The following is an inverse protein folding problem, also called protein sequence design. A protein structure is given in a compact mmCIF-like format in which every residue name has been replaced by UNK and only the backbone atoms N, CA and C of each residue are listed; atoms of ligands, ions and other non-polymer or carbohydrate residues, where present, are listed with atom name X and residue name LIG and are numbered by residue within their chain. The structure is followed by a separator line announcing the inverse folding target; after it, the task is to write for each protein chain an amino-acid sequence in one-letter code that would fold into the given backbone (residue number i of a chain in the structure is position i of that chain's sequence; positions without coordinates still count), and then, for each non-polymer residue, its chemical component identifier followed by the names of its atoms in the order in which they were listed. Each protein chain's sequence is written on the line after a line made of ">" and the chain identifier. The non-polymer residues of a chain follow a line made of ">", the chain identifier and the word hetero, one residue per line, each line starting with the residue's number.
data_IF_698597259472
#
_entry.id   IF_698597259472
#
_cell.length_a   1.000
_cell.length_b   1.000
_cell.length_c   1.000
_cell.angle_alpha   90.00
_cell.angle_beta   90.00
_cell.angle_gamma   90.00
#
_symmetry.space_group_name_H-M   'P 1'
#
loop_
_entity.id
_entity.type
_entity.pdbx_description
1 polymer ?
#
# COMPACT_ATOMS: atom_id res chain seq x y z
N UNK A 1 -8.52 13.50 6.53
CA UNK A 1 -7.36 12.89 6.25
C UNK A 1 -8.30 11.96 7.36
N UNK A 2 -9.03 12.10 8.49
CA UNK A 2 -9.13 10.89 9.50
C UNK A 2 -10.41 9.94 8.78
N UNK A 3 -11.39 10.56 7.82
CA UNK A 3 -12.30 10.03 6.90
C UNK A 3 -11.66 9.29 5.76
N UNK A 4 -10.70 9.78 5.37
CA UNK A 4 -9.95 9.39 4.56
C UNK A 4 -9.21 8.00 4.65
N UNK A 5 -8.48 8.14 5.71
CA UNK A 5 -7.63 6.79 6.30
C UNK A 5 -8.81 5.61 6.43
N UNK A 6 -10.01 5.81 6.96
CA UNK A 6 -11.08 4.73 7.70
C UNK A 6 -11.97 4.28 5.91
N UNK A 7 -12.02 5.22 4.80
CA UNK A 7 -11.88 4.74 3.31
C UNK A 7 -10.70 4.16 2.77
N UNK A 8 -9.83 4.48 2.99
CA UNK A 8 -8.85 3.72 2.44
C UNK A 8 -8.03 2.40 3.46
N UNK A 9 -8.71 2.23 4.64
CA UNK A 9 -8.90 0.22 5.46
C UNK A 9 -10.16 -0.08 5.29
N UNK A 10 -10.94 0.64 4.22
CA UNK A 10 -12.40 -0.56 3.71
C UNK A 10 -11.11 -1.10 2.34
N UNK A 11 -11.29 0.50 1.46
CA UNK A 11 -10.55 0.15 0.08
C UNK A 11 -9.89 -0.83 0.13
N UNK A 12 -8.27 -1.21 1.23
CA UNK A 12 -7.86 -2.40 1.26
C UNK A 12 -8.28 -3.66 1.48
N UNK A 13 -9.14 -3.52 2.76
CA UNK A 13 -10.09 -4.63 2.64
C UNK A 13 -10.88 -5.41 1.92
N UNK A 14 -11.59 -4.47 0.93
CA UNK A 14 -12.39 -4.84 -0.24
C UNK A 14 -10.99 -5.97 -1.24
N UNK A 15 -10.28 -5.20 -1.34
CA UNK A 15 -9.29 -5.59 -2.18
C UNK A 15 -8.65 -7.17 -1.81
N UNK A 16 -8.52 -6.83 -0.70
CA UNK A 16 -8.21 -8.44 -0.23
C UNK A 16 -9.50 -9.45 -0.46
N UNK A 17 -10.62 -8.66 0.14
CA UNK A 17 -11.78 -9.85 -0.28
C UNK A 17 -11.98 -10.23 -1.23
N UNK A 18 -11.64 -9.10 -2.27
CA UNK A 18 -11.36 -9.75 -4.07
C UNK A 18 -10.56 -10.80 -4.35
N UNK A 19 -9.66 -11.35 -3.46
CA UNK A 19 -8.11 -12.04 -3.94
C UNK A 19 -6.65 -11.38 -4.60
N UNK A 20 -6.84 -10.20 -4.05
CA UNK A 20 -5.84 -8.98 -4.61
C UNK A 20 -4.64 -9.16 -2.92
N UNK A 21 -3.81 -9.32 -3.58
CA UNK A 21 -2.07 -9.63 -2.54
C UNK A 21 -2.65 -8.11 -2.54
N UNK A 22 -2.75 -7.90 -1.26
CA UNK A 22 -2.28 -6.01 -0.39
C UNK A 22 -2.00 -6.12 0.53
N UNK A 23 -1.36 -5.23 1.34
CA UNK A 23 -0.57 -5.34 2.57
C UNK A 23 -0.54 -3.80 2.68
N UNK A 24 -1.20 -3.02 4.13
CA UNK A 24 -0.71 -1.18 4.01
C UNK A 24 -0.54 -1.34 5.23
N UNK A 25 0.46 -0.24 5.80
CA UNK A 25 1.14 -0.26 7.32
C UNK A 25 1.81 1.17 7.40
N UNK A 26 1.95 1.66 8.44
CA UNK A 26 2.92 2.86 8.87
C UNK A 26 4.29 2.19 8.86
N UNK A 27 5.37 3.05 8.71
CA UNK A 27 6.82 3.01 8.93
C UNK A 27 6.69 3.66 10.80
N UNK A 28 7.26 2.42 11.27
CA UNK A 28 7.44 3.42 12.96
C UNK A 28 9.22 3.19 12.61
N UNK A 29 9.15 3.87 13.70
CA UNK A 29 11.02 3.99 14.25
C UNK A 29 11.11 2.63 14.95
N UNK A 30 12.28 2.52 15.87
CA UNK A 30 13.06 1.54 16.79
C UNK A 30 11.89 1.60 17.74
N UNK A 31 11.66 2.61 18.28
CA UNK A 31 10.85 2.79 19.56
C UNK A 31 9.41 2.25 18.85
N UNK A 32 8.73 1.89 18.05
CA UNK A 32 7.62 2.00 17.73
C UNK A 32 6.30 3.19 17.19
N UNK A 33 7.37 4.07 17.22
CA UNK A 33 6.70 5.55 16.65
C UNK A 33 6.54 5.90 15.48
N UNK A 34 5.04 6.00 15.21
CA UNK A 34 4.89 6.42 13.55
C UNK A 34 5.72 8.02 13.36
N UNK A 35 5.70 8.13 11.93
CA UNK A 35 6.71 9.27 11.30
C UNK A 35 7.61 9.06 9.84
N UNK A 36 7.37 7.70 9.33
CA UNK A 36 8.46 7.69 8.08
C UNK A 36 7.18 7.54 7.24
N UNK A 37 6.32 7.75 7.39
CA UNK A 37 4.83 7.36 6.36
C UNK A 37 4.46 6.37 6.11
N UNK A 38 3.45 5.74 5.31
CA UNK A 38 2.46 4.98 5.12
C UNK A 38 3.29 3.84 3.98
N UNK A 39 3.52 2.78 4.14
CA UNK A 39 3.60 2.08 3.61
C UNK A 39 2.59 1.25 2.70
N UNK A 40 2.69 0.48 1.43
CA UNK A 40 1.98 -0.15 0.77
C UNK A 40 2.07 -1.24 -0.43
N UNK A 41 2.11 -2.59 -0.08
CA UNK A 41 2.72 -3.49 -0.89
C UNK A 41 1.61 -4.45 -1.20
N UNK A 42 1.73 -4.39 -2.70
CA UNK A 42 0.57 -5.16 -3.61
C UNK A 42 1.12 -6.07 -4.81
N UNK A 43 0.36 -7.32 -5.57
CA UNK A 43 1.07 -8.02 -6.14
C UNK A 43 0.00 -7.29 -7.77
N UNK A 44 0.39 -7.41 -8.79
CA UNK A 44 -0.19 -6.83 -10.16
C UNK A 44 0.62 -7.50 -11.02
N UNK A 45 -0.30 -7.97 -12.04
CA UNK A 45 0.70 -8.57 -13.56
C UNK A 45 1.45 -7.30 -13.81
N UNK A 46 1.60 -6.22 -13.87
CA UNK A 46 2.52 -5.22 -14.54
C UNK A 46 2.11 -4.05 -13.41
N UNK A 47 2.93 -3.05 -13.86
CA UNK A 47 3.10 -1.52 -13.15
C UNK A 47 1.95 -0.94 -13.59
N UNK A 48 1.37 -1.09 -14.42
CA UNK A 48 0.45 -0.18 -15.42
C UNK A 48 -1.30 -0.23 -14.45
N UNK A 49 -1.37 -1.95 -14.48
CA UNK A 49 -2.39 -2.63 -13.64
C UNK A 49 -2.40 -2.05 -12.17
N UNK A 50 -1.12 -2.21 -11.73
CA UNK A 50 -0.73 -1.67 -10.12
C UNK A 50 -0.98 -0.13 -9.93
N UNK A 51 -0.65 0.54 -11.31
CA UNK A 51 -0.92 2.57 -10.91
C UNK A 51 -2.35 2.38 -10.71
N UNK A 52 -3.20 1.68 -12.04
CA UNK A 52 -4.49 1.46 -12.16
C UNK A 52 -5.41 1.47 -10.94
N UNK A 53 -4.87 0.77 -10.18
CA UNK A 53 -5.35 0.49 -8.84
C UNK A 53 -5.02 1.23 -7.58
N UNK A 54 -3.57 1.96 -7.61
CA UNK A 54 -3.24 3.37 -6.44
C UNK A 54 -4.19 4.24 -6.89
N UNK A 55 -4.27 4.56 -7.69
CA UNK A 55 -4.83 5.79 -8.65
C UNK A 55 -6.70 5.65 -8.14
N UNK A 56 -7.47 4.36 -7.25
CA UNK A 56 -8.96 3.89 -6.75
C UNK A 56 -8.18 4.48 -5.19
N UNK A 57 -7.22 4.41 -4.98
CA UNK A 57 -7.13 4.65 -3.21
C UNK A 57 -7.36 6.34 -2.60
N UNK A 58 -8.41 6.41 -1.92
CA UNK A 58 -8.69 7.05 -1.12
C UNK A 58 -7.70 8.22 -0.88
N UNK A 59 -6.75 7.54 -0.52
CA UNK A 59 -5.92 8.59 0.06
C UNK A 59 -4.78 9.90 -0.86
N UNK A 60 -4.75 8.53 -2.07
CA UNK A 60 -4.51 9.33 -3.53
C UNK A 60 -5.21 10.19 -3.74
N UNK A 61 -6.33 9.69 -4.29
CA UNK A 61 -7.60 10.06 -5.04
C UNK A 61 -7.74 12.06 -4.10
N UNK A 62 -8.06 11.88 -2.54
CA UNK A 62 -7.89 12.83 -2.42
C UNK A 62 -6.59 14.21 -2.11
N UNK A 63 -5.58 13.95 -2.94
CA UNK A 63 -4.89 14.78 -3.10
C UNK A 63 -4.05 14.99 -1.63
N UNK A 64 -4.39 14.28 -0.45
CA UNK A 64 -3.74 14.71 1.19
C UNK A 64 -2.51 14.14 1.36
N UNK A 65 -1.89 13.11 -0.18
CA UNK A 65 -0.57 12.65 0.36
C UNK A 65 0.35 12.84 -0.61
N UNK A 66 1.43 13.06 -0.45
CA UNK A 66 2.78 12.97 -1.73
C UNK A 66 3.04 11.28 -1.48
N UNK A 67 3.09 10.69 -2.92
CA UNK A 67 3.18 9.44 -2.95
C UNK A 67 3.90 8.81 -4.52
N UNK A 68 4.51 7.96 -4.71
CA UNK A 68 5.52 7.06 -5.71
C UNK A 68 5.52 5.84 -5.45
N UNK A 69 4.96 5.51 -6.82
CA UNK A 69 4.97 3.98 -7.09
C UNK A 69 6.77 3.61 -8.03
N UNK A 70 6.57 2.01 -7.21
CA UNK A 70 8.01 1.57 -7.48
C UNK A 70 7.45 -0.05 -7.67
N UNK A 71 7.79 -0.30 -9.11
CA UNK A 71 8.39 -1.63 -9.02
C UNK A 71 9.25 -2.25 -8.31
N UNK A 72 8.72 -3.58 -7.57
CA UNK A 72 9.90 -4.04 -6.43
C UNK A 72 10.27 -5.48 -7.58
N UNK A 73 11.59 -5.32 -7.66
CA UNK A 73 11.93 -6.26 -7.82
C UNK A 73 12.97 -7.57 -7.39
N UNK A 74 12.85 -8.43 -6.99
CA UNK A 74 13.62 -9.48 -5.96
C UNK A 74 14.84 -9.41 -6.69
N UNK A 75 16.12 -9.24 -5.90
CA UNK A 75 17.32 -9.90 -6.29
C UNK A 75 17.93 -11.11 -5.49
N UNK A 76 17.65 -10.96 -4.00
CA UNK A 76 17.87 -12.12 -3.09
C UNK A 76 16.84 -12.21 -1.81
N UNK A 77 17.04 -13.56 -1.45
CA UNK A 77 16.33 -13.25 -0.14
C UNK A 77 14.61 -13.45 -0.44
N UNK A 78 13.58 -14.24 0.37
CA UNK A 78 12.40 -14.46 0.06
C UNK A 78 11.97 -14.04 2.29
N UNK A 79 10.99 -13.15 2.15
CA UNK A 79 10.72 -12.96 3.32
C UNK A 79 9.92 -13.41 4.48
N UNK A 80 9.53 -14.91 3.94
CA UNK A 80 9.30 -16.26 4.39
C UNK A 80 9.54 -17.33 3.89
N UNK A 81 10.56 -17.74 4.75
CA UNK A 81 11.26 -18.83 4.17
C UNK A 81 9.95 -19.83 5.28
N UNK A 82 9.42 -20.65 4.10
CA UNK A 82 8.93 -22.27 4.52
C UNK A 82 10.00 -23.16 5.00
#
# INVERSE_FOLDING_TARGET
>A
MRQTIAEHHDWVNRLRAAGVSISSGYLVDGQGTPGGGGLLLLQASDYRSAEALILQDPMVRSGQVDWQLHQWVSVAGQLNAT
#
